data_IF_204347401622
#
_entry.id   IF_204347401622
#
_cell.length_a   1.000
_cell.length_b   1.000
_cell.length_c   1.000
_cell.angle_alpha   90.00
_cell.angle_beta   90.00
_cell.angle_gamma   90.00
#
_symmetry.space_group_name_H-M   'P 1'
#
loop_
_entity.id
_entity.type
_entity.pdbx_description
1 polymer ?
#
# COMPACT_ATOMS: atom_id res chain seq x y z
N UNK A 1 5.65 13.81 -11.29
CA UNK A 1 5.69 12.74 -9.98
C UNK A 1 6.58 12.53 -9.10
N UNK A 2 6.20 11.88 -7.80
CA UNK A 2 6.97 11.60 -6.74
C UNK A 2 8.11 11.13 -7.14
N UNK A 3 9.34 11.10 -6.45
CA UNK A 3 10.69 10.69 -7.12
C UNK A 3 11.29 10.41 -5.65
N UNK A 4 12.26 9.23 -6.01
CA UNK A 4 13.67 9.22 -4.80
C UNK A 4 12.59 7.50 -3.98
N UNK A 5 13.76 7.25 -2.47
CA UNK A 5 13.02 5.76 -2.41
C UNK A 5 12.02 6.06 -1.90
N UNK A 6 11.27 7.17 -1.25
CA UNK A 6 9.68 7.43 -0.72
C UNK A 6 8.71 7.26 -2.00
N UNK A 7 8.87 6.92 -3.01
CA UNK A 7 8.07 7.75 -3.87
C UNK A 7 6.43 7.00 -3.83
N UNK A 8 6.62 5.93 -3.80
CA UNK A 8 5.32 4.41 -3.88
C UNK A 8 4.30 5.43 -3.04
N UNK A 9 5.12 5.02 -1.84
CA UNK A 9 3.87 5.64 -0.27
C UNK A 9 3.50 7.05 -0.53
N UNK A 10 4.13 7.94 -1.32
CA UNK A 10 3.76 9.09 -1.95
C UNK A 10 3.01 9.44 -2.79
N UNK A 11 3.01 8.64 -3.84
CA UNK A 11 1.55 8.18 -4.55
C UNK A 11 0.95 7.45 -4.24
N UNK A 12 0.72 6.84 -3.69
CA UNK A 12 -0.37 5.67 -2.67
C UNK A 12 -0.99 6.99 -1.57
N UNK A 13 -0.53 7.96 -0.88
CA UNK A 13 -1.28 8.78 -0.33
C UNK A 13 -2.31 10.06 -0.47
N UNK A 14 -1.43 10.26 -2.07
CA UNK A 14 -2.68 11.18 -2.95
C UNK A 14 -4.17 10.77 -3.05
N UNK A 15 -4.09 9.00 -3.05
CA UNK A 15 -5.25 8.55 -3.43
C UNK A 15 -6.01 8.12 -1.86
N UNK A 16 -5.32 8.49 -0.62
CA UNK A 16 -5.81 8.71 0.66
C UNK A 16 -6.87 9.87 1.27
N UNK A 17 -7.33 9.78 2.02
CA UNK A 17 -7.75 11.12 2.67
C UNK A 17 -7.15 11.88 3.73
N UNK A 18 -7.13 13.20 3.39
CA UNK A 18 -7.06 14.05 2.21
C UNK A 18 -6.88 13.60 1.13
N UNK A 19 -7.52 13.73 0.31
CA UNK A 19 -6.90 13.33 -1.81
C UNK A 19 -6.24 14.59 -2.15
N UNK A 20 -5.08 14.37 -2.95
CA UNK A 20 -4.56 15.59 -3.63
C UNK A 20 -5.60 15.76 -4.94
N UNK A 21 -6.17 16.87 -5.04
CA UNK A 21 -7.13 17.29 -5.88
C UNK A 21 -6.19 17.46 -7.55
N UNK A 22 -6.77 16.59 -8.80
CA UNK A 22 -8.22 16.38 -8.48
C UNK A 22 -8.13 14.63 -8.21
N UNK A 23 -7.09 14.01 -7.70
CA UNK A 23 -7.70 13.00 -7.58
C UNK A 23 -8.19 12.32 -6.50
N UNK A 24 -9.36 11.35 -6.71
CA UNK A 24 -10.45 10.88 -5.80
C UNK A 24 -9.43 10.17 -4.44
N UNK A 25 -10.49 10.59 -3.26
CA UNK A 25 -10.46 9.37 -2.12
C UNK A 25 -10.11 8.12 -2.58
N UNK A 26 -9.31 7.08 -3.00
CA UNK A 26 -9.50 5.65 -3.33
C UNK A 26 -9.54 4.62 -2.19
N UNK A 27 -8.62 5.07 -1.26
CA UNK A 27 -8.50 4.27 0.35
C UNK A 27 -9.14 5.61 1.31
N UNK A 28 -9.56 4.42 2.02
CA UNK A 28 -9.79 4.91 3.67
C UNK A 28 -8.40 4.44 4.67
N UNK A 29 -8.38 5.60 5.62
CA UNK A 29 -7.88 5.00 7.22
C UNK A 29 -7.33 3.33 7.15
N UNK A 30 -8.22 3.03 6.66
CA UNK A 30 -8.46 1.44 7.39
C UNK A 30 -7.43 0.57 6.47
N UNK A 31 -8.17 0.44 4.92
CA UNK A 31 -7.32 0.89 3.83
C UNK A 31 -5.78 0.66 3.93
N UNK A 32 -5.85 2.09 4.06
CA UNK A 32 -4.12 2.52 4.21
C UNK A 32 -3.37 2.11 5.33
N UNK A 33 -3.97 1.90 6.43
CA UNK A 33 -3.40 1.18 7.29
C UNK A 33 -3.03 -0.54 7.16
N UNK A 34 -3.58 -1.45 6.20
CA UNK A 34 -3.76 -2.63 5.95
C UNK A 34 -2.64 -2.49 5.07
N UNK A 35 -2.64 -1.29 4.10
CA UNK A 35 -1.84 -1.43 3.04
C UNK A 35 -0.06 -0.76 3.53
N UNK A 36 -0.53 -0.71 5.18
CA UNK A 36 1.32 0.20 5.33
C UNK A 36 1.89 -0.97 5.54
N UNK A 37 2.11 -2.24 5.93
CA UNK A 37 3.03 -3.57 6.01
C UNK A 37 3.91 -3.64 5.06
N UNK A 38 3.06 -4.08 3.50
CA UNK A 38 3.30 -4.18 2.47
C UNK A 38 4.44 -3.14 1.98
N UNK A 39 4.50 -1.85 1.79
CA UNK A 39 4.77 -0.94 1.38
C UNK A 39 6.66 -0.43 2.49
N UNK A 40 6.22 -1.28 3.89
CA UNK A 40 7.94 -1.39 4.58
C UNK A 40 8.43 -2.64 4.27
N UNK A 41 7.56 -3.65 3.68
CA UNK A 41 8.88 -4.90 3.19
C UNK A 41 9.64 -4.96 1.87
N UNK A 42 9.44 -4.23 1.22
CA UNK A 42 10.53 -3.47 -0.03
C UNK A 42 11.61 -2.84 0.50
N UNK A 43 11.29 -2.18 1.50
CA UNK A 43 12.41 -1.13 1.88
C UNK A 43 13.25 -2.44 3.20
N UNK A 44 12.21 -2.98 3.62
CA UNK A 44 12.82 -4.02 4.45
C UNK A 44 14.09 -5.29 3.91
N UNK A 45 13.56 -5.80 2.61
CA UNK A 45 14.25 -6.51 1.75
C UNK A 45 15.40 -6.26 1.16
N UNK A 46 15.11 -4.81 0.75
CA UNK A 46 16.71 -3.98 -0.28
C UNK A 46 17.70 -3.74 0.68
N UNK A 47 17.53 -3.56 1.96
CA UNK A 47 18.15 -2.68 2.90
C UNK A 47 18.76 -4.13 4.48
N UNK A 48 18.21 -4.94 4.26
CA UNK A 48 18.29 -6.19 5.15
C UNK A 48 19.09 -6.86 4.74
N UNK A 49 20.59 -6.29 4.41
CA UNK A 49 21.42 -7.57 4.57
C UNK A 49 22.20 -8.18 5.60
N UNK A 50 21.42 -8.12 6.89
CA UNK A 50 21.82 -8.63 8.08
C UNK A 50 20.60 -8.79 9.01
N UNK A 51 20.40 -9.56 9.81
CA UNK A 51 19.50 -9.50 11.06
C UNK A 51 18.06 -9.98 10.80
N UNK A 52 17.64 -11.27 11.84
CA UNK A 52 16.86 -11.63 12.51
C UNK A 52 15.67 -11.13 11.76
N UNK A 53 14.85 -11.37 10.59
CA UNK A 53 14.14 -10.63 10.10
C UNK A 53 12.65 -11.26 10.91
N UNK A 54 12.16 -10.59 11.21
CA UNK A 54 10.39 -10.63 11.86
C UNK A 54 9.26 -10.99 11.26
N UNK A 55 10.04 -12.60 11.62
CA UNK A 55 9.50 -13.81 10.22
C UNK A 55 8.38 -13.44 11.14
N UNK A 56 7.76 -13.60 12.28
CA UNK A 56 6.25 -13.38 13.00
C UNK A 56 5.65 -12.25 12.18
N UNK A 57 6.53 -11.01 12.08
CA UNK A 57 5.41 -9.78 11.77
C UNK A 57 5.39 -10.42 10.06
N UNK A 58 5.99 -11.01 9.63
CA UNK A 58 6.32 -11.44 7.81
C UNK A 58 4.95 -12.33 7.79
N UNK A 59 4.77 -13.10 8.57
CA UNK A 59 4.16 -14.49 8.34
C UNK A 59 2.35 -13.98 8.80
N UNK A 60 2.28 -12.93 9.64
CA UNK A 60 1.12 -12.19 10.25
C UNK A 60 0.76 -11.29 8.41
N UNK A 61 1.93 -10.74 7.59
CA UNK A 61 1.37 -9.69 6.62
C UNK A 61 1.42 -11.03 5.51
N UNK A 62 1.63 -11.94 5.58
CA UNK A 62 1.74 -13.11 4.02
C UNK A 62 0.57 -13.54 4.28
N UNK A 63 -0.31 -14.23 5.49
CA UNK A 63 -1.57 -15.29 5.67
C UNK A 63 -2.68 -13.70 5.07
N UNK A 64 -2.30 -12.24 5.70
CA UNK A 64 -3.05 -11.25 5.20
C UNK A 64 -3.30 -10.85 3.94
N UNK A 65 -2.35 -11.06 2.95
CA UNK A 65 -1.78 -10.45 1.88
C UNK A 65 -2.90 -10.71 0.65
N UNK A 66 -3.62 -11.57 0.51
CA UNK A 66 -4.68 -12.10 0.02
C UNK A 66 -5.91 -11.50 0.20
N UNK A 67 -6.02 -11.16 1.62
CA UNK A 67 -7.32 -10.32 1.67
C UNK A 67 -7.24 -8.46 1.54
N UNK A 68 -5.48 -8.03 1.87
CA UNK A 68 -5.33 -6.58 1.37
C UNK A 68 -5.37 -6.31 -0.18
N UNK A 69 -4.71 -7.26 -0.59
CA UNK A 69 -4.97 -7.34 -2.46
C UNK A 69 -6.03 -7.26 -3.22
N UNK A 70 -6.99 -8.46 -2.50
CA UNK A 70 -8.10 -8.44 -2.98
C UNK A 70 -8.85 -7.33 -2.57
N UNK A 71 -8.89 -6.57 -1.96
CA UNK A 71 -9.42 -4.84 -1.59
C UNK A 71 -8.78 -4.31 -1.86
N UNK A 72 -7.81 -3.92 -2.40
CA UNK A 72 -6.97 -2.91 -3.21
C UNK A 72 -7.66 -3.38 -4.64
N UNK A 73 -7.96 -4.26 -5.08
CA UNK A 73 -7.93 -4.65 -6.64
C UNK A 73 -9.25 -4.40 -6.95
N UNK A 74 -10.45 -4.83 -5.78
CA UNK A 74 -11.72 -4.04 -6.10
C UNK A 74 -11.95 -2.67 -5.85
N UNK A 75 -11.26 -1.99 -5.19
CA UNK A 75 -11.48 -0.70 -5.07
C UNK A 75 -11.21 -0.30 -6.43
N UNK A 76 -9.78 -0.17 -6.77
CA UNK A 76 -9.15 0.15 -8.07
C UNK A 76 -10.36 -0.41 -9.27
N UNK A 77 -10.57 -1.39 -9.67
CA UNK A 77 -11.67 -1.88 -10.23
C UNK A 77 -13.05 -0.97 -10.33
N UNK A 78 -12.99 -0.76 -9.16
CA UNK A 78 -14.58 0.08 -9.13
C UNK A 78 -13.94 1.50 -9.65
N UNK A 79 -13.14 2.15 -9.31
CA UNK A 79 -12.85 3.11 -9.68
C UNK A 79 -12.47 3.41 -11.18
N UNK A 80 -12.22 2.26 -11.94
CA UNK A 80 -12.01 2.51 -13.33
C UNK A 80 -12.99 2.15 -14.14
N UNK A 81 -13.94 1.37 -13.48
CA UNK A 81 -15.44 1.22 -14.07
C UNK A 81 -16.21 2.37 -14.19
N UNK A 82 -15.80 3.89 -13.17
CA UNK A 82 -15.97 5.15 -13.38
C UNK A 82 -15.54 5.83 -14.41
N UNK A 83 -15.00 5.05 -14.76
CA UNK A 83 -13.82 6.20 -15.97
C UNK A 83 -14.53 5.61 -17.48
N UNK A 84 -14.46 4.29 -17.38
CA UNK A 84 -15.34 3.86 -18.85
C UNK A 84 -16.89 4.38 -19.33
#
# INVERSE_FOLDING_TARGET
>A
MPSGATWHSELFRRFCSPSLIPLPVLFDDAQALALAPYRKFRHFVYHSYGFQADWERMAEGIDNLGGALGAFKSRLDLYLNTLS
#
